data_IF_125560880351
#
_entry.id   IF_125560880351
#
_cell.length_a   1.000
_cell.length_b   1.000
_cell.length_c   1.000
_cell.angle_alpha   90.00
_cell.angle_beta   90.00
_cell.angle_gamma   90.00
#
_symmetry.space_group_name_H-M   'P 1'
#
loop_
_entity.id
_entity.type
_entity.pdbx_description
1 polymer ?
#
# COMPACT_ATOMS: atom_id res chain seq x y z
N UNK A 1 23.70 17.26 -14.83
CA UNK A 1 23.02 16.97 -13.22
C UNK A 1 21.33 16.37 -14.47
N UNK A 2 20.76 15.13 -14.10
CA UNK A 2 20.36 14.00 -14.51
C UNK A 2 18.96 14.86 -13.95
N UNK A 3 17.81 15.50 -14.93
CA UNK A 3 16.57 15.74 -14.27
C UNK A 3 16.10 14.56 -13.90
N UNK A 4 15.92 14.47 -12.32
CA UNK A 4 15.59 13.59 -11.55
C UNK A 4 13.59 13.86 -12.09
N UNK A 5 12.82 12.95 -12.14
CA UNK A 5 12.02 12.62 -12.78
C UNK A 5 10.82 12.83 -11.36
N UNK A 6 10.14 13.47 -11.24
CA UNK A 6 9.63 14.04 -10.45
C UNK A 6 8.39 13.31 -10.33
N UNK A 7 8.29 12.31 -9.17
CA UNK A 7 7.10 11.46 -9.50
C UNK A 7 6.00 12.32 -8.39
N UNK A 8 4.69 12.44 -8.52
CA UNK A 8 3.75 12.71 -7.21
C UNK A 8 3.69 11.92 -6.39
N UNK A 9 3.45 12.73 -4.86
CA UNK A 9 3.08 11.88 -3.41
C UNK A 9 1.76 12.51 -3.46
N UNK A 10 0.96 11.74 -2.33
CA UNK A 10 0.05 12.14 -2.53
C UNK A 10 -1.25 11.40 -1.19
N UNK A 11 -0.26 10.56 -0.42
CA UNK A 11 -0.98 9.59 0.79
C UNK A 11 -1.02 10.94 2.12
N UNK A 12 -1.94 10.97 2.41
CA UNK A 12 -1.86 11.66 3.07
C UNK A 12 -2.50 10.92 4.75
N UNK A 13 -2.09 11.09 6.14
CA UNK A 13 -2.01 10.17 7.18
C UNK A 13 -3.99 10.08 7.55
N UNK A 14 -4.24 9.15 7.87
CA UNK A 14 -5.74 8.77 8.17
C UNK A 14 -6.31 10.12 9.00
N UNK A 15 -7.17 11.07 9.12
CA UNK A 15 -7.68 11.98 10.21
C UNK A 15 -8.50 11.56 11.23
N UNK A 16 -9.15 10.49 10.92
CA UNK A 16 -10.17 9.82 12.11
C UNK A 16 -9.98 8.04 11.80
N UNK A 17 -9.50 8.07 12.39
CA UNK A 17 -9.49 6.46 12.66
C UNK A 17 -10.70 6.44 13.54
N UNK A 18 -11.39 6.23 14.09
CA UNK A 18 -12.74 5.86 14.87
C UNK A 18 -13.17 5.24 13.53
N UNK A 19 -13.44 6.07 12.03
CA UNK A 19 -14.43 5.34 11.32
C UNK A 19 -14.00 3.62 10.81
N UNK A 20 -12.47 3.51 11.58
CA UNK A 20 -11.72 1.95 11.18
C UNK A 20 -12.72 0.79 12.37
N UNK A 21 -13.22 0.46 12.09
CA UNK A 21 -13.92 -0.89 12.93
C UNK A 21 -13.63 -1.82 13.31
N UNK A 22 -12.86 -2.54 12.18
CA UNK A 22 -11.90 -3.59 12.11
C UNK A 22 -10.46 -3.73 11.78
N UNK A 23 -9.68 -4.23 12.59
CA UNK A 23 -8.54 -4.11 12.95
C UNK A 23 -7.79 -5.46 11.93
N UNK A 24 -6.81 -5.15 11.43
CA UNK A 24 -6.00 -6.35 10.86
C UNK A 24 -6.00 -7.18 12.08
N UNK A 25 -5.92 -8.54 12.23
CA UNK A 25 -5.02 -9.35 13.52
C UNK A 25 -3.67 -9.45 13.54
N UNK A 26 -3.45 -9.06 15.17
CA UNK A 26 -2.43 -8.85 15.09
C UNK A 26 -1.39 -10.73 15.25
N UNK A 27 -0.39 -11.36 14.68
CA UNK A 27 0.36 -12.16 14.47
C UNK A 27 1.24 -12.06 15.49
N UNK A 28 1.13 -13.79 15.39
CA UNK A 28 2.61 -13.75 16.44
C UNK A 28 4.10 -13.81 15.73
N UNK A 29 4.94 -13.38 15.97
CA UNK A 29 6.33 -13.31 15.45
C UNK A 29 7.24 -14.65 14.63
N UNK A 30 6.28 -15.40 15.28
CA UNK A 30 6.75 -16.87 15.20
C UNK A 30 6.43 -17.42 13.39
N UNK A 31 5.49 -16.55 12.75
CA UNK A 31 4.59 -16.96 11.15
C UNK A 31 5.85 -17.31 10.51
N UNK A 32 6.99 -16.00 10.73
CA UNK A 32 8.15 -15.58 9.91
C UNK A 32 8.69 -17.42 10.14
N UNK A 33 9.24 -18.21 10.77
CA UNK A 33 9.96 -19.38 11.24
C UNK A 33 8.82 -20.32 10.98
N UNK A 34 7.78 -20.43 11.54
CA UNK A 34 6.98 -21.42 11.51
C UNK A 34 5.51 -21.77 10.40
N UNK A 35 5.35 -21.03 9.45
CA UNK A 35 4.78 -21.01 8.21
C UNK A 35 4.99 -22.16 7.11
N UNK A 36 4.22 -22.92 6.69
CA UNK A 36 4.85 -24.21 5.61
C UNK A 36 4.72 -23.48 4.66
N UNK A 37 3.79 -22.33 4.28
CA UNK A 37 4.03 -21.76 2.96
C UNK A 37 5.04 -20.42 3.46
N UNK A 38 6.49 -20.58 2.32
CA UNK A 38 7.44 -19.80 2.59
C UNK A 38 7.57 -18.66 1.94
N UNK A 39 6.42 -18.56 0.63
CA UNK A 39 6.21 -17.32 -0.46
C UNK A 39 4.98 -17.72 -0.81
N UNK A 40 4.68 -16.40 -1.33
CA UNK A 40 3.27 -15.84 -1.90
C UNK A 40 3.48 -15.02 -2.83
N UNK A 41 3.22 -15.01 -4.44
CA UNK A 41 3.28 -13.99 -4.92
C UNK A 41 1.88 -13.77 -5.94
N UNK A 42 1.07 -12.36 -5.69
CA UNK A 42 -0.46 -12.82 -6.23
C UNK A 42 0.03 -12.36 -7.40
N UNK A 43 -0.91 -12.80 -8.79
CA UNK A 43 -0.44 -12.34 -10.05
C UNK A 43 -1.21 -11.03 -9.98
N UNK A 44 -0.94 -9.95 -10.77
CA UNK A 44 -1.37 -8.58 -11.01
C UNK A 44 -1.09 -8.34 -12.48
N UNK A 45 -1.85 -6.98 -12.82
CA UNK A 45 -1.59 -6.42 -14.04
C UNK A 45 -0.10 -6.06 -14.19
N UNK A 46 -0.19 -5.16 -15.29
CA UNK A 46 1.14 -4.41 -15.35
C UNK A 46 0.88 -2.68 -14.51
N UNK A 47 2.10 -2.49 -13.73
CA UNK A 47 2.15 -1.78 -12.97
C UNK A 47 1.59 0.34 -13.80
N UNK A 48 0.65 0.65 -13.30
CA UNK A 48 0.01 1.78 -14.00
C UNK A 48 1.08 3.06 -13.61
N UNK A 49 0.69 4.18 -14.29
CA UNK A 49 1.21 5.56 -14.25
C UNK A 49 0.51 6.32 -13.80
N UNK A 50 1.01 6.93 -12.03
CA UNK A 50 0.17 8.34 -11.95
C UNK A 50 0.97 9.66 -12.31
N UNK A 51 1.91 9.36 -13.09
CA UNK A 51 2.86 10.93 -13.41
C UNK A 51 3.19 11.53 -12.32
N UNK A 52 3.03 13.13 -12.51
CA UNK A 52 3.25 13.47 -11.68
C UNK A 52 2.12 14.42 -9.98
N UNK A 53 0.85 13.53 -10.51
CA UNK A 53 -0.58 13.76 -9.71
C UNK A 53 0.00 13.07 -8.58
N UNK A 54 -0.69 13.51 -7.54
CA UNK A 54 -1.09 13.17 -5.99
C UNK A 54 -2.04 12.44 -5.94
N UNK A 55 -2.21 11.29 -6.82
CA UNK A 55 -3.12 10.05 -6.58
C UNK A 55 -2.55 8.65 -6.83
N UNK A 56 -1.61 8.49 -5.70
CA UNK A 56 -1.00 7.43 -5.54
C UNK A 56 -1.50 6.19 -5.08
N UNK A 57 -2.53 7.35 -3.91
CA UNK A 57 -3.44 5.88 -2.96
C UNK A 57 -4.21 5.63 -3.91
N UNK A 58 -4.89 6.23 -5.29
CA UNK A 58 -6.24 6.00 -5.91
C UNK A 58 -5.43 4.61 -7.35
N UNK A 59 -4.25 5.01 -6.94
CA UNK A 59 -3.85 4.22 -8.18
C UNK A 59 -3.67 3.18 -7.26
N UNK A 60 -2.74 2.83 -6.03
CA UNK A 60 -2.89 1.76 -5.57
C UNK A 60 -4.13 0.94 -5.26
N UNK A 61 -5.66 1.45 -5.16
CA UNK A 61 -6.21 1.11 -5.07
C UNK A 61 -6.91 0.29 -5.99
N UNK A 62 -6.83 0.66 -7.07
CA UNK A 62 -7.28 0.35 -8.62
C UNK A 62 -5.74 -1.09 -9.04
N UNK A 63 -4.99 -1.20 -8.52
CA UNK A 63 -4.04 -2.23 -8.79
C UNK A 63 -4.39 -3.34 -7.79
N UNK A 64 -4.84 -2.66 -6.56
CA UNK A 64 -4.78 -3.99 -5.33
C UNK A 64 -6.39 -4.63 -6.36
N UNK A 65 -7.71 -3.66 -6.58
CA UNK A 65 -8.85 -4.23 -7.43
C UNK A 65 -8.41 -5.43 -8.07
N UNK A 66 -7.36 -4.96 -9.09
CA UNK A 66 -6.96 -5.43 -10.53
C UNK A 66 -5.97 -6.88 -10.06
N UNK A 67 -5.87 -7.07 -8.71
CA UNK A 67 -4.45 -7.84 -8.05
C UNK A 67 -5.56 -9.10 -8.02
N UNK A 68 -4.79 -10.69 -7.65
CA UNK A 68 -5.26 -11.67 -7.60
C UNK A 68 -5.29 -11.97 -6.07
N UNK A 69 -6.32 -12.11 -5.37
CA UNK A 69 -7.67 -12.92 -5.42
C UNK A 69 -8.79 -12.32 -5.98
N UNK A 70 -8.54 -10.89 -6.39
CA UNK A 70 -9.52 -9.81 -6.79
C UNK A 70 -10.26 -10.29 -7.97
N UNK A 71 -9.13 -10.02 -9.02
CA UNK A 71 -9.09 -10.00 -10.29
C UNK A 71 -9.96 -8.94 -10.72
N UNK A 72 -10.74 -8.42 -10.55
CA UNK A 72 -11.80 -7.07 -11.31
C UNK A 72 -11.18 -6.62 -12.57
N UNK A 73 -11.57 -8.01 -13.74
CA UNK A 73 -11.45 -6.99 -14.83
C UNK A 73 -12.00 -5.60 -15.64
N UNK A 74 -12.81 -5.18 -14.55
CA UNK A 74 -13.48 -4.02 -15.11
C UNK A 74 -13.70 -3.40 -13.68
N UNK A 75 -12.30 -2.02 -13.66
CA UNK A 75 -12.27 -1.03 -12.74
C UNK A 75 -13.08 0.14 -13.55
N UNK A 76 -14.01 0.65 -13.22
CA UNK A 76 -14.91 1.40 -13.81
C UNK A 76 -14.24 2.82 -13.80
N UNK A 77 -12.87 2.80 -13.06
CA UNK A 77 -11.59 4.39 -12.78
C UNK A 77 -10.72 3.68 -13.74
N UNK A 78 -10.57 2.80 -14.05
CA UNK A 78 -9.28 2.44 -14.47
C UNK A 78 -8.51 3.67 -15.75
N UNK A 79 -9.85 4.20 -16.31
CA UNK A 79 -9.62 5.01 -17.78
C UNK A 79 -9.68 6.60 -16.87
N UNK A 80 -10.19 6.73 -15.81
CA UNK A 80 -9.94 7.75 -15.54
C UNK A 80 -9.85 8.00 -14.07
N UNK A 81 -8.49 7.38 -12.59
CA UNK A 81 -8.65 7.66 -11.87
C UNK A 81 -8.97 9.12 -11.20
N UNK A 82 -9.15 10.03 -11.43
CA UNK A 82 -9.48 11.60 -10.69
C UNK A 82 -11.09 11.35 -10.49
N UNK A 83 -11.69 10.50 -10.55
CA UNK A 83 -13.28 10.23 -10.62
C UNK A 83 -13.15 9.55 -8.84
N UNK A 84 -12.24 8.75 -8.95
CA UNK A 84 -12.21 8.27 -7.24
C UNK A 84 -11.18 8.50 -6.73
N UNK A 85 -10.46 9.86 -7.27
CA UNK A 85 -9.71 10.38 -6.36
C UNK A 85 -10.52 11.23 -5.42
N UNK A 86 -11.77 12.28 -6.44
CA UNK A 86 -12.31 13.48 -5.80
C UNK A 86 -13.12 12.59 -5.09
N UNK A 87 -14.11 11.30 -4.95
CA UNK A 87 -14.55 10.64 -4.29
C UNK A 87 -13.74 10.69 -2.60
N UNK A 88 -12.55 9.71 -2.88
CA UNK A 88 -11.70 9.90 -1.77
C UNK A 88 -11.36 10.95 -0.94
N UNK A 89 -11.45 12.15 -1.76
CA UNK A 89 -11.59 13.06 -1.02
C UNK A 89 -12.66 13.53 -0.25
N UNK A 90 -13.73 13.27 -0.95
CA UNK A 90 -14.90 13.73 0.04
C UNK A 90 -15.17 12.67 1.22
N UNK A 91 -14.65 11.56 0.99
CA UNK A 91 -15.39 10.33 2.15
C UNK A 91 -13.88 10.59 3.31
N UNK A 92 -12.67 10.91 3.02
CA UNK A 92 -11.25 11.02 4.16
C UNK A 92 -11.32 11.80 5.50
N UNK A 93 -12.38 12.50 5.35
CA UNK A 93 -12.78 13.21 6.49
C UNK A 93 -11.74 14.37 6.90
N UNK A 94 -10.54 14.86 5.33
CA UNK A 94 -9.91 15.75 5.81
C UNK A 94 -10.10 17.40 4.71
N UNK A 95 -10.07 18.26 5.25
CA UNK A 95 -10.58 19.44 4.67
C UNK A 95 -9.57 19.85 3.50
N UNK A 96 -9.68 19.58 2.54
CA UNK A 96 -8.87 19.84 1.18
C UNK A 96 -8.80 21.55 0.87
N UNK A 97 -8.18 22.17 0.84
CA UNK A 97 -7.76 23.39 0.25
C UNK A 97 -8.50 24.02 -1.04
N UNK A 98 -7.62 25.11 -1.18
CA UNK A 98 -8.21 25.22 -2.68
C UNK A 98 -7.65 24.95 -4.28
N UNK A 99 -6.92 23.77 -3.77
CA UNK A 99 -6.46 23.42 -4.86
C UNK A 99 -6.11 21.60 -4.37
N UNK A 100 -7.64 21.01 -4.51
CA UNK A 100 -8.14 19.69 -4.28
C UNK A 100 -7.27 18.61 -5.16
N UNK A 101 -6.79 19.17 -6.46
CA UNK A 101 -5.69 18.24 -7.01
C UNK A 101 -4.42 17.93 -6.77
N UNK A 102 -3.53 18.69 -5.50
CA UNK A 102 -2.24 18.15 -5.13
C UNK A 102 -2.61 17.98 -3.32
N UNK A 103 -3.59 18.16 -3.10
CA UNK A 103 -3.69 17.56 -1.67
C UNK A 103 -3.67 16.32 -1.30
N UNK A 104 -3.64 15.30 -2.46
CA UNK A 104 -3.57 13.65 -1.93
C UNK A 104 -5.01 13.40 -1.57
N UNK A 105 -5.36 12.33 -0.46
CA UNK A 105 -6.47 11.48 -0.05
C UNK A 105 -5.56 10.56 1.03
N UNK A 106 -6.48 9.87 1.63
CA UNK A 106 -6.05 8.74 2.78
C UNK A 106 -6.12 7.39 2.11
N UNK A 107 -5.67 6.38 2.50
CA UNK A 107 -6.04 4.74 2.19
C UNK A 107 -7.29 4.37 2.99
N UNK A 108 -7.21 4.67 4.08
CA UNK A 108 -8.51 4.88 4.77
C UNK A 108 -9.98 5.19 3.50
N UNK A 109 -10.18 6.65 3.53
CA UNK A 109 -10.78 6.92 2.54
C UNK A 109 -11.00 6.76 1.47
N UNK A 110 -9.95 5.63 0.76
CA UNK A 110 -10.10 4.79 -0.25
C UNK A 110 -11.26 3.37 -0.07
N UNK A 111 -10.75 3.27 0.62
CA UNK A 111 -11.47 1.73 1.23
C UNK A 111 -12.88 2.04 1.85
N UNK A 112 -13.29 3.05 2.38
CA UNK A 112 -14.38 3.76 2.68
C UNK A 112 -15.32 3.53 1.29
N UNK A 113 -14.76 4.53 0.19
CA UNK A 113 -15.50 4.63 -1.24
C UNK A 113 -15.44 3.16 -1.69
N UNK A 114 -14.67 2.39 -1.30
CA UNK A 114 -14.43 0.88 -2.22
C UNK A 114 -15.55 0.39 -1.74
N UNK A 115 -16.40 0.35 -0.27
CA UNK A 115 -17.47 -0.23 0.24
C UNK A 115 -18.45 0.41 -0.29
N UNK A 116 -18.51 1.94 -0.13
CA UNK A 116 -19.80 2.22 -0.73
C UNK A 116 -20.17 1.94 -1.97
N UNK A 117 -19.05 1.98 -3.08
CA UNK A 117 -19.43 1.77 -4.54
C UNK A 117 -19.23 -0.11 -4.58
N UNK A 118 -19.75 -1.24 -3.57
CA UNK A 118 -19.99 -2.05 -3.77
C UNK A 118 -19.36 -2.98 -4.14
N UNK A 119 -17.65 -2.63 -3.96
CA UNK A 119 -16.52 -3.04 -4.35
C UNK A 119 -16.19 -4.52 -3.61
N UNK A 120 -16.05 -4.00 -1.81
CA UNK A 120 -16.23 -4.57 -0.91
C UNK A 120 -16.79 -4.69 0.28
N UNK A 121 -17.22 -5.32 0.93
CA UNK A 121 -17.97 -5.62 1.59
C UNK A 121 -17.88 -5.22 3.26
N UNK A 122 -16.22 -5.51 3.94
CA UNK A 122 -15.91 -5.22 5.12
C UNK A 122 -14.09 -4.86 5.16
N UNK A 123 -13.48 -3.90 5.29
CA UNK A 123 -12.06 -4.08 5.06
C UNK A 123 -11.53 -4.29 6.84
N UNK A 124 -10.15 -4.29 6.87
CA UNK A 124 -9.26 -4.43 7.63
C UNK A 124 -8.18 -3.43 7.62
N UNK A 125 -8.24 -2.64 8.61
CA UNK A 125 -7.07 -1.77 9.25
C UNK A 125 -6.04 -1.76 10.26
N UNK A 126 -4.82 -1.75 10.08
CA UNK A 126 -3.41 -1.72 11.09
C UNK A 126 -2.76 -0.42 10.50
N UNK A 127 -2.37 0.28 11.55
CA UNK A 127 -1.34 1.17 11.59
C UNK A 127 -0.67 1.56 13.11
N UNK A 128 0.31 2.55 12.82
CA UNK A 128 0.42 3.21 13.68
C UNK A 128 0.08 4.87 13.96
N UNK A 129 -0.31 4.96 13.28
CA UNK A 129 -1.23 6.79 13.72
C UNK A 129 -2.60 6.80 14.95
N UNK A 130 -2.07 8.05 14.64
CA UNK A 130 -2.93 8.17 16.47
C UNK A 130 -4.37 7.65 16.43
N UNK A 131 -5.32 7.60 17.20
CA UNK A 131 -6.24 7.42 17.72
C UNK A 131 -6.41 7.09 19.18
N UNK A 132 -7.73 7.61 20.26
CA UNK A 132 -7.22 7.20 21.57
C UNK A 132 -7.83 5.64 21.83
N UNK A 133 -8.64 4.76 20.79
CA UNK A 133 -8.91 3.74 20.95
C UNK A 133 -8.23 2.35 20.61
N UNK A 134 -7.26 2.67 19.64
CA UNK A 134 -6.70 1.99 18.30
C UNK A 134 -5.74 1.06 18.90
N UNK A 135 -5.68 -0.16 18.41
CA UNK A 135 -4.68 -1.08 18.66
C UNK A 135 -3.40 -0.60 17.92
N UNK A 136 -2.36 0.10 18.38
CA UNK A 136 -1.25 0.38 17.97
C UNK A 136 -0.53 -0.92 17.37
N UNK A 137 0.41 -0.96 16.37
CA UNK A 137 1.30 -2.26 15.56
C UNK A 137 2.44 -1.65 15.77
N UNK A 138 3.19 -1.93 16.40
CA UNK A 138 5.08 -1.66 15.96
C UNK A 138 4.85 -2.09 14.71
N UNK A 139 6.68 -1.41 14.17
CA UNK A 139 6.92 -2.12 12.99
C UNK A 139 6.92 -3.41 12.94
N UNK A 140 7.59 -3.73 13.68
CA UNK A 140 7.74 -5.23 13.32
C UNK A 140 6.30 -6.25 13.44
N UNK A 141 4.93 -6.16 13.91
CA UNK A 141 3.75 -6.15 14.40
C UNK A 141 3.04 -6.28 13.12
N UNK A 142 3.07 -4.89 12.21
CA UNK A 142 2.61 -4.84 11.25
C UNK A 142 3.50 -5.42 10.10
N UNK A 143 4.35 -5.68 10.43
CA UNK A 143 5.47 -6.30 9.18
C UNK A 143 4.94 -7.96 8.79
N UNK A 144 4.48 -8.68 10.42
CA UNK A 144 4.02 -10.05 10.88
C UNK A 144 2.50 -9.82 10.16
N UNK A 145 1.60 -8.95 10.65
CA UNK A 145 0.49 -9.10 10.17
C UNK A 145 0.03 -8.96 8.58
N UNK A 146 1.20 -8.02 7.51
CA UNK A 146 1.34 -8.03 6.04
C UNK A 146 1.68 -9.65 5.99
N UNK A 147 2.72 -10.37 6.48
CA UNK A 147 3.22 -11.76 6.22
C UNK A 147 2.20 -12.68 6.30
N UNK A 148 1.14 -12.48 7.27
CA UNK A 148 -0.02 -13.64 7.59
C UNK A 148 -1.00 -13.60 6.60
N UNK A 149 -1.19 -11.93 5.99
CA UNK A 149 -2.47 -11.68 5.28
C UNK A 149 -1.90 -11.94 3.86
N UNK A 150 -0.70 -11.36 3.31
CA UNK A 150 -0.04 -12.01 2.37
C UNK A 150 -0.30 -13.46 1.65
N UNK A 151 0.25 -14.00 2.19
CA UNK A 151 0.30 -15.91 2.50
C UNK A 151 -1.02 -16.04 1.96
N UNK A 152 -2.13 -15.91 3.27
CA UNK A 152 -3.31 -16.75 3.02
C UNK A 152 -4.52 -15.81 2.03
N UNK A 153 -4.66 -14.56 2.41
CA UNK A 153 -5.79 -13.53 1.76
C UNK A 153 -5.54 -13.31 0.53
N UNK A 154 -4.59 -12.61 0.24
CA UNK A 154 -4.57 -11.81 -0.80
C UNK A 154 -3.22 -10.25 -0.55
N UNK A 155 -3.55 -9.42 -1.42
CA UNK A 155 -2.20 -8.20 -1.48
C UNK A 155 -3.09 -6.77 -0.23
N UNK A 156 -2.59 -6.33 -0.23
CA UNK A 156 -2.53 -5.06 0.84
C UNK A 156 -1.93 -3.98 0.17
N UNK A 157 -3.01 -2.55 0.56
CA UNK A 157 -2.43 -1.34 0.23
C UNK A 157 -1.60 -0.65 1.52
N UNK A 158 -0.74 -0.35 1.43
CA UNK A 158 0.05 0.50 2.13
C UNK A 158 0.35 1.65 1.68
N UNK A 159 0.51 2.91 3.11
CA UNK A 159 0.58 4.09 3.14
C UNK A 159 1.68 4.10 3.99
N UNK A 160 3.05 4.56 3.32
CA UNK A 160 4.24 5.45 4.47
C UNK A 160 4.56 6.46 4.03
N UNK A 161 5.62 6.61 4.64
CA UNK A 161 6.42 8.11 4.25
C UNK A 161 7.40 7.22 2.83
N UNK A 162 7.78 8.12 2.14
CA UNK A 162 8.65 7.96 1.45
C UNK A 162 10.08 8.72 1.35
N UNK A 163 10.84 7.80 1.70
CA UNK A 163 12.21 8.86 2.24
C UNK A 163 12.99 8.89 0.75
N UNK A 164 13.99 9.88 0.92
CA UNK A 164 14.77 10.32 -0.03
C UNK A 164 15.57 9.66 -0.98
N UNK A 165 16.17 8.56 -0.45
CA UNK A 165 16.84 7.20 -0.41
C UNK A 165 15.92 6.64 -1.50
N UNK A 166 14.80 6.38 -0.96
CA UNK A 166 13.80 5.74 -1.86
C UNK A 166 13.62 6.43 -3.78
N UNK A 167 14.12 7.49 -3.43
CA UNK A 167 14.04 7.78 -5.37
C UNK A 167 15.21 7.08 -5.93
N UNK A 168 16.22 6.58 -5.23
CA UNK A 168 17.95 7.04 -5.57
C UNK A 168 17.34 5.10 -6.57
N UNK A 169 18.47 4.52 -7.43
CA UNK A 169 18.20 2.97 -7.90
C UNK A 169 18.37 2.16 -7.07
N UNK A 170 17.57 1.26 -7.52
CA UNK A 170 17.26 -0.24 -6.71
C UNK A 170 18.47 -0.70 -6.87
N UNK A 171 18.85 -1.02 -5.28
CA UNK A 171 20.05 -2.28 -5.57
C UNK A 171 19.25 -3.77 -5.28
N UNK A 172 19.71 -4.73 -6.98
CA UNK A 172 19.11 -5.85 -6.64
C UNK A 172 17.82 -5.66 -7.09
N UNK A 173 17.08 -4.92 -7.29
CA UNK A 173 15.68 -4.46 -7.01
C UNK A 173 15.11 -4.67 -5.83
N UNK A 174 16.24 -4.14 -5.42
CA UNK A 174 15.33 -3.20 -3.42
C UNK A 174 15.29 -2.44 -3.36
N UNK A 175 14.72 -1.83 -2.89
CA UNK A 175 14.38 -0.21 -2.54
C UNK A 175 15.65 -0.26 -1.11
N UNK A 176 16.17 1.31 -1.36
CA UNK A 176 16.94 2.03 -0.27
C UNK A 176 16.04 2.45 0.79
N UNK A 177 16.12 1.98 2.20
CA UNK A 177 15.51 2.58 3.51
C UNK A 177 16.62 2.87 4.29
N UNK A 178 16.67 4.28 4.17
CA UNK A 178 17.71 5.06 5.02
C UNK A 178 16.66 6.11 5.84
N UNK A 179 16.80 5.48 7.16
CA UNK A 179 15.86 6.63 8.38
C UNK A 179 16.75 7.97 8.30
N UNK A 180 17.91 7.96 7.92
CA UNK A 180 18.40 9.18 8.54
C UNK A 180 18.16 10.04 7.33
N UNK A 181 17.79 10.45 6.66
CA UNK A 181 17.67 10.73 5.18
C UNK A 181 15.70 11.34 5.32
N UNK A 182 15.27 12.67 5.10
CA UNK A 182 13.99 12.95 5.38
C UNK A 182 13.03 12.43 4.39
N UNK A 183 12.26 12.67 4.49
CA UNK A 183 10.64 12.06 3.73
C UNK A 183 10.43 13.13 3.20
N UNK A 184 10.44 12.78 1.80
CA UNK A 184 9.89 13.88 0.49
C UNK A 184 8.16 13.94 0.24
N UNK A 185 7.62 13.15 1.05
CA UNK A 185 6.20 13.08 0.55
C UNK A 185 5.30 11.96 1.37
N UNK A 186 4.70 11.27 1.34
CA UNK A 186 3.21 10.90 1.83
C UNK A 186 3.03 9.40 0.78
N UNK A 187 3.36 8.38 0.66
CA UNK A 187 3.61 7.68 -0.75
C UNK A 187 2.17 6.43 -0.25
N UNK A 188 1.80 5.82 -1.32
CA UNK A 188 0.78 4.88 -0.72
C UNK A 188 1.40 3.48 -2.64
N UNK A 189 0.86 2.74 -1.88
CA UNK A 189 1.39 1.16 -3.37
C UNK A 189 0.69 -0.07 -2.80
N UNK A 190 0.90 -1.33 -3.32
CA UNK A 190 0.68 -2.34 -2.55
C UNK A 190 1.56 -3.59 -2.76
N UNK A 191 1.49 -4.24 -1.59
CA UNK A 191 2.05 -5.04 -1.10
C UNK A 191 1.65 -6.50 -1.87
N UNK A 192 1.75 -7.09 -3.01
CA UNK A 192 1.50 -8.33 -3.47
C UNK A 192 2.31 -9.72 -3.17
N UNK A 193 3.03 -9.93 -2.69
CA UNK A 193 3.80 -10.58 -2.42
C UNK A 193 4.35 -10.57 -1.47
N UNK A 194 4.98 -11.72 -1.20
CA UNK A 194 6.33 -11.86 0.23
C UNK A 194 7.00 -13.37 -0.02
N UNK A 195 8.11 -13.16 0.67
CA UNK A 195 9.00 -14.47 0.42
C UNK A 195 10.01 -14.30 1.52
N UNK A 196 9.38 -15.36 2.33
CA UNK A 196 10.42 -15.11 3.47
C UNK A 196 11.79 -15.62 3.93
N UNK A 197 12.02 -16.42 2.76
CA UNK A 197 13.57 -17.00 2.25
C UNK A 197 14.10 -16.59 1.32
N UNK A 198 13.78 -14.90 1.20
CA UNK A 198 14.49 -13.95 0.48
C UNK A 198 15.78 -13.73 0.81
N UNK A 199 16.98 -13.61 -0.08
CA UNK A 199 18.30 -13.24 0.39
C UNK A 199 18.32 -11.30 0.28
N UNK A 200 18.55 -10.79 0.98
CA UNK A 200 18.36 -9.17 0.92
C UNK A 200 19.40 -8.48 0.74
N UNK A 201 19.90 -7.46 -0.02
CA UNK A 201 20.88 -7.30 0.25
C UNK A 201 22.07 -6.70 1.39
N UNK A 202 21.32 -6.53 2.46
CA UNK A 202 21.98 -6.04 3.71
C UNK A 202 22.43 -7.70 4.49
N UNK A 203 22.51 -8.75 3.56
CA UNK A 203 22.54 -10.16 4.03
C UNK A 203 21.22 -10.54 4.70
N UNK A 204 19.96 -10.00 5.52
CA UNK A 204 19.02 -10.15 5.76
C UNK A 204 17.90 -10.80 5.04
N UNK A 205 17.43 -11.66 5.59
CA UNK A 205 16.01 -12.53 5.04
C UNK A 205 15.01 -12.41 5.09
N UNK A 206 14.09 -12.13 4.01
CA UNK A 206 12.27 -12.19 3.88
C UNK A 206 12.20 -11.01 3.26
N UNK A 207 11.93 -10.49 2.52
CA UNK A 207 11.24 -9.61 1.99
C UNK A 207 9.65 -9.47 1.22
N UNK A 208 9.08 -8.57 1.00
CA UNK A 208 7.99 -7.82 0.13
C UNK A 208 8.37 -7.48 -1.24
N UNK A 209 7.52 -8.15 -2.06
CA UNK A 209 7.12 -7.46 -3.15
C UNK A 209 6.50 -7.04 -3.45
N UNK A 210 6.59 -5.28 -3.63
CA UNK A 210 5.53 -4.30 -4.19
C UNK A 210 5.43 -3.88 -5.43
N UNK A 211 4.54 -3.04 -5.80
CA UNK A 211 4.17 -2.86 -7.02
C UNK A 211 3.81 -1.27 -6.93
N UNK A 212 4.34 -0.51 -7.85
CA UNK A 212 4.21 1.14 -7.96
C UNK A 212 3.81 1.39 -8.82
N UNK A 213 3.32 2.83 -8.76
CA UNK A 213 2.02 3.60 -9.53
C UNK A 213 3.12 4.81 -10.48
N UNK A 214 4.44 3.87 -10.88
CA UNK A 214 5.23 5.36 -11.50
C UNK A 214 5.77 4.57 -12.73
N UNK A 215 4.97 4.00 -13.47
CA UNK A 215 4.86 2.96 -14.60
C UNK A 215 6.17 1.78 -14.96
N UNK A 216 5.98 1.06 -15.88
CA UNK A 216 6.53 -0.16 -15.95
C UNK A 216 8.35 0.45 -16.17
N UNK A 217 8.47 1.29 -16.31
CA UNK A 217 9.71 1.86 -16.67
C UNK A 217 10.65 2.13 -14.94
N UNK A 218 9.90 2.27 -13.93
CA UNK A 218 10.46 2.17 -12.56
C UNK A 218 10.70 0.65 -11.93
N UNK A 219 12.00 1.07 -11.37
CA UNK A 219 12.10 -0.72 -11.08
C UNK A 219 12.14 -1.64 -11.90
N UNK A 220 12.18 -2.93 -11.23
CA UNK A 220 11.79 -4.49 -12.16
C UNK A 220 10.47 -4.50 -12.55
N UNK A 221 10.15 -3.40 -13.94
CA UNK A 221 8.43 -3.56 -14.62
C UNK A 221 7.72 -3.26 -13.47
N UNK A 222 7.80 -2.19 -12.76
CA UNK A 222 7.27 -0.90 -11.80
C UNK A 222 6.86 -1.44 -9.97
N UNK A 223 8.23 -2.79 -10.27
CA UNK A 223 8.31 -3.36 -9.04
C UNK A 223 9.48 -2.90 -8.21
N UNK A 224 9.23 -3.47 -6.92
CA UNK A 224 10.33 -3.85 -6.19
C UNK A 224 10.71 -4.60 -4.71
N UNK A 225 11.63 -5.29 -4.41
CA UNK A 225 11.57 -5.59 -3.14
C UNK A 225 11.72 -4.38 -1.80
N UNK A 226 11.16 -4.88 -0.92
CA UNK A 226 10.96 -3.97 0.37
C UNK A 226 11.54 -4.97 1.33
N UNK A 227 12.96 -5.09 2.11
CA UNK A 227 13.55 -5.99 2.96
C UNK A 227 12.56 -6.18 4.48
N UNK A 228 12.30 -7.34 5.06
CA UNK A 228 11.41 -7.25 6.44
C UNK A 228 11.85 -6.10 7.34
N UNK A 229 13.32 -5.86 7.72
CA UNK A 229 13.66 -4.79 8.06
C UNK A 229 13.56 -3.36 7.44
N UNK A 230 14.01 -3.17 6.16
CA UNK A 230 13.33 -2.04 5.85
C UNK A 230 11.64 -1.61 6.03
N UNK A 231 11.06 -2.41 5.65
CA UNK A 231 9.49 -1.99 6.17
C UNK A 231 9.01 -2.37 7.48
N UNK A 232 9.79 -2.78 8.34
CA UNK A 232 9.83 -2.67 9.78
C UNK A 232 10.04 -1.12 9.92
N UNK A 233 11.51 -0.06 9.33
CA UNK A 233 11.72 1.12 9.38
C UNK A 233 10.54 1.93 8.91
N UNK A 234 10.31 1.66 7.74
CA UNK A 234 9.11 2.17 7.04
C UNK A 234 7.96 2.31 7.96
N UNK A 235 7.29 1.38 8.50
CA UNK A 235 6.45 1.20 9.72
C UNK A 235 6.51 1.75 10.90
N UNK A 236 7.31 1.80 11.31
CA UNK A 236 7.93 2.61 12.54
C UNK A 236 7.76 4.73 12.67
N UNK A 237 7.24 4.98 11.44
CA UNK A 237 6.50 6.19 11.17
C UNK A 237 4.93 6.06 10.78
N UNK A 238 5.02 6.91 10.11
CA UNK A 238 3.12 6.96 9.96
C UNK A 238 3.28 6.30 9.21
N UNK A 239 2.53 5.40 9.36
CA UNK A 239 1.96 4.53 8.26
C UNK A 239 0.34 3.43 8.80
N UNK A 240 0.22 2.82 7.80
CA UNK A 240 -1.23 2.21 7.63
C UNK A 240 -1.12 0.86 6.63
N UNK A 241 -1.68 0.37 6.67
CA UNK A 241 -1.97 -1.07 5.78
C UNK A 241 -3.40 -1.59 5.62
N UNK A 242 -4.38 -1.18 4.82
CA UNK A 242 -5.72 -1.75 4.56
C UNK A 242 -5.62 -2.83 3.61
N UNK A 243 -6.71 -4.04 3.72
CA UNK A 243 -7.31 -4.89 2.91
C UNK A 243 -8.56 -5.38 2.83
N UNK A 244 -9.41 -5.78 2.51
CA UNK A 244 -10.46 -6.29 2.35
C UNK A 244 -10.68 -8.28 2.61
N UNK A 245 -11.51 -8.70 3.54
CA UNK A 245 -11.34 -9.99 3.92
C UNK A 245 -12.62 -10.84 2.83
N UNK A 246 -13.61 -9.57 2.96
CA UNK A 246 -15.07 -10.02 1.44
C UNK A 246 -15.04 -9.38 0.59
N UNK A 247 -14.73 -9.86 -0.53
CA UNK A 247 -15.02 -9.06 -1.85
C UNK A 247 -16.42 -9.77 -2.50
N UNK A 248 -16.78 -8.39 -3.24
CA UNK A 248 -18.09 -8.96 -3.53
C UNK A 248 -18.42 -9.41 -4.40
N UNK A 249 -18.34 -11.14 -4.76
CA UNK A 249 -18.10 -11.47 -6.18
C UNK A 249 -18.69 -10.67 -7.75
N UNK A 250 -17.51 -10.31 -8.03
CA UNK A 250 -17.14 -9.66 -8.94
C UNK A 250 -17.88 -10.32 -10.70
N UNK A 251 -18.80 -10.99 -10.31
CA UNK A 251 -19.80 -11.25 -11.17
C UNK A 251 -21.18 -10.92 -11.27
N UNK A 252 -21.47 -9.67 -10.50
CA UNK A 252 -22.46 -8.95 -11.24
C UNK A 252 -22.30 -7.56 -11.13
N UNK A 253 -21.82 -7.17 -12.04
CA UNK A 253 -21.99 -5.73 -12.79
C UNK A 253 -22.54 -5.93 -13.99
N UNK A 254 -23.84 -6.23 -14.62
CA UNK A 254 -24.25 -6.47 -15.86
C UNK A 254 -24.48 -4.65 -16.18
#
# INVERSE_FOLDING_TARGET
MSDRIKHGFGRLAEADVRILRKTLPKVSATIRTTSKRRERLWSTFSALDQDTTSQCVVYAGIQWLMAAPIQNKVVKWFNDPSILYKLCQKNDGITHDKNPSDDGTTVGGLFKVLKQEGFVKEYLYAGNEFGPDQQYYKGTELVDACISHILKNGPVVVGTPWLETMNDDLIKDFLQVDPTFGSVGGHSYVLRGVDLDKTCPDKSTGAFRMINSWGQKWGDNGEAWISFRDADVLFSFSSEVVTAVELLNSTRIG
#
